data_IF_643681683819
#
_entry.id   IF_643681683819
#
_cell.length_a   1.000
_cell.length_b   1.000
_cell.length_c   1.000
_cell.angle_alpha   90.00
_cell.angle_beta   90.00
_cell.angle_gamma   90.00
#
_symmetry.space_group_name_H-M   'P 1'
#
loop_
_entity.id
_entity.type
_entity.pdbx_description
1 polymer ?
#
# COMPACT_ATOMS: atom_id res chain seq x y z
N UNK A 1 41.17 14.63 -22.31
CA UNK A 1 40.08 13.79 -22.52
C UNK A 1 39.27 12.97 -21.58
N UNK A 2 38.74 13.92 -20.27
CA UNK A 2 38.04 12.84 -19.41
C UNK A 2 36.74 12.17 -19.87
N UNK A 3 36.80 10.84 -20.03
CA UNK A 3 35.81 10.39 -20.15
C UNK A 3 35.04 10.01 -18.71
N UNK A 4 34.08 11.30 -18.90
CA UNK A 4 33.12 11.19 -17.06
C UNK A 4 31.96 10.09 -17.72
N UNK A 5 31.73 9.73 -16.69
CA UNK A 5 31.01 8.59 -16.62
C UNK A 5 29.78 8.59 -16.94
N UNK A 6 29.34 8.31 -17.96
CA UNK A 6 27.42 8.82 -18.13
C UNK A 6 26.92 7.80 -17.59
N UNK A 7 26.43 7.75 -16.61
CA UNK A 7 25.92 6.65 -15.91
C UNK A 7 24.47 6.78 -14.92
N UNK A 8 23.74 6.63 -14.56
CA UNK A 8 22.73 6.64 -13.27
C UNK A 8 23.21 6.05 -12.66
N UNK A 9 23.36 6.79 -11.40
CA UNK A 9 22.96 6.47 -9.72
C UNK A 9 22.09 6.63 -8.89
N UNK A 10 21.78 6.11 -8.04
CA UNK A 10 20.91 6.40 -6.98
C UNK A 10 21.61 6.74 -5.90
N UNK A 11 21.03 7.98 -5.71
CA UNK A 11 22.07 8.82 -4.51
C UNK A 11 21.37 9.01 -3.31
N UNK A 12 20.33 8.40 -3.12
CA UNK A 12 19.56 8.10 -1.81
C UNK A 12 17.83 7.27 -1.87
N UNK A 13 17.97 6.68 -0.63
CA UNK A 13 16.67 5.99 -0.69
C UNK A 13 15.87 6.54 0.71
N UNK A 14 14.47 7.10 0.55
CA UNK A 14 14.23 6.90 1.81
C UNK A 14 12.72 5.79 1.54
N UNK A 15 11.75 5.71 2.62
CA UNK A 15 10.52 5.25 2.77
C UNK A 15 9.27 5.39 4.02
N UNK A 16 8.46 5.82 3.65
CA UNK A 16 7.32 6.29 4.73
C UNK A 16 6.63 5.15 4.59
N UNK A 17 6.41 4.89 6.16
CA UNK A 17 5.26 4.03 6.45
C UNK A 17 3.80 4.51 7.70
N UNK A 18 2.74 4.16 7.23
CA UNK A 18 1.90 4.62 8.14
C UNK A 18 2.27 4.28 9.58
N UNK A 19 1.66 5.24 10.82
CA UNK A 19 1.50 4.53 11.95
C UNK A 19 0.80 3.20 12.63
N UNK A 20 -0.39 3.28 11.53
CA UNK A 20 -1.94 2.23 12.06
C UNK A 20 -1.16 0.87 11.46
N UNK A 21 -0.64 0.14 12.22
CA UNK A 21 -0.20 -1.22 12.36
C UNK A 21 -1.32 -2.24 12.53
N UNK A 22 -1.60 -3.33 11.47
CA UNK A 22 -2.56 -4.33 12.18
C UNK A 22 -2.02 -5.51 12.07
N UNK A 23 -2.42 -6.48 12.84
CA UNK A 23 -1.93 -7.99 12.38
C UNK A 23 -2.74 -8.67 11.93
N UNK A 24 -1.92 -9.90 10.90
CA UNK A 24 -3.15 -10.51 10.19
C UNK A 24 -3.96 -11.55 10.95
N UNK A 25 -3.74 -11.40 12.33
CA UNK A 25 -5.45 -11.90 13.10
C UNK A 25 -6.73 -10.66 13.20
N UNK A 26 -5.88 -9.62 13.05
CA UNK A 26 -6.87 -8.13 13.00
C UNK A 26 -7.51 -8.45 12.09
N UNK A 27 -6.70 -8.13 10.49
CA UNK A 27 -7.29 -8.11 9.25
C UNK A 27 -8.05 -9.61 9.07
N UNK A 28 -7.90 -10.59 9.78
CA UNK A 28 -8.69 -11.89 9.63
C UNK A 28 -9.95 -11.97 10.16
N UNK A 29 -10.11 -10.89 11.26
CA UNK A 29 -11.25 -10.60 11.91
C UNK A 29 -11.91 -9.27 11.18
N UNK A 30 -11.82 -8.65 10.74
CA UNK A 30 -12.15 -7.53 9.90
C UNK A 30 -12.77 -8.14 8.42
N UNK A 31 -11.60 -9.11 7.57
CA UNK A 31 -12.45 -9.57 6.26
C UNK A 31 -13.81 -10.49 6.91
N UNK A 32 -13.78 -11.44 8.17
CA UNK A 32 -15.22 -12.15 8.27
C UNK A 32 -16.15 -11.35 8.60
N UNK A 33 -15.93 -10.22 9.16
CA UNK A 33 -17.07 -8.94 9.33
C UNK A 33 -17.48 -8.26 8.05
N UNK A 34 -16.31 -8.59 6.57
CA UNK A 34 -16.73 -8.16 5.26
C UNK A 34 -17.47 -8.74 4.66
N UNK A 35 -17.08 -9.73 5.10
CA UNK A 35 -17.90 -11.20 4.37
C UNK A 35 -19.62 -11.50 4.49
N UNK A 36 -19.74 -11.12 5.68
CA UNK A 36 -21.28 -10.62 6.64
C UNK A 36 -21.41 -9.76 5.96
N UNK A 37 -20.90 -8.60 5.75
CA UNK A 37 -21.74 -7.32 5.13
C UNK A 37 -21.94 -7.76 3.82
N UNK A 38 -21.27 -7.96 2.80
CA UNK A 38 -21.25 -8.51 1.68
C UNK A 38 -22.45 -9.56 1.05
N UNK A 39 -22.39 -10.37 2.22
CA UNK A 39 -23.49 -11.54 1.81
C UNK A 39 -25.31 -10.90 2.35
N UNK A 40 -25.25 -10.03 3.32
CA UNK A 40 -26.05 -9.38 3.56
C UNK A 40 -26.45 -8.57 2.44
N UNK A 41 -25.48 -7.72 1.67
CA UNK A 41 -26.11 -6.79 1.29
C UNK A 41 -26.48 -7.75 -0.37
N UNK A 42 -25.70 -8.54 -0.95
CA UNK A 42 -26.02 -9.41 -1.72
C UNK A 42 -27.48 -9.98 -1.85
N UNK A 43 -28.21 -10.79 -0.46
CA UNK A 43 -29.19 -11.13 -0.29
C UNK A 43 -30.27 -9.95 -0.62
N UNK A 44 -30.09 -8.85 0.09
CA UNK A 44 -31.15 -7.71 0.30
C UNK A 44 -31.35 -7.25 -1.53
N UNK A 45 -30.13 -7.05 -2.44
CA UNK A 45 -30.19 -6.82 -4.03
C UNK A 45 -30.33 -7.21 -4.43
N UNK A 46 -31.16 -9.29 -3.89
CA UNK A 46 -31.20 -10.20 -5.23
C UNK A 46 -30.31 -10.92 -5.38
N UNK A 47 -28.77 -10.47 -5.23
CA UNK A 47 -27.72 -11.37 -5.90
C UNK A 47 -27.47 -12.22 -5.13
N UNK A 48 -26.52 -13.44 -6.28
CA UNK A 48 -26.64 -14.90 -5.37
C UNK A 48 -25.32 -14.56 -4.63
N UNK A 49 -25.13 -15.70 -3.66
CA UNK A 49 -24.16 -16.23 -2.89
C UNK A 49 -22.31 -15.60 -3.46
N UNK A 50 -21.71 -15.36 -2.60
CA UNK A 50 -20.09 -15.03 -3.35
C UNK A 50 -19.35 -16.65 -3.53
N UNK A 51 -18.90 -16.63 -4.75
CA UNK A 51 -18.52 -17.51 -5.25
C UNK A 51 -17.00 -17.56 -5.69
N UNK A 52 -15.94 -18.65 -5.75
CA UNK A 52 -14.56 -18.62 -6.94
C UNK A 52 -14.18 -17.46 -5.67
N UNK A 53 -13.32 -17.24 -6.45
CA UNK A 53 -11.83 -16.09 -5.77
C UNK A 53 -12.68 -15.44 -5.11
N UNK A 54 -13.94 -15.01 -4.79
CA UNK A 54 -14.39 -13.96 -4.17
C UNK A 54 -14.78 -14.29 -2.54
N UNK A 55 -14.68 -15.47 -2.40
CA UNK A 55 -14.96 -16.35 -1.26
C UNK A 55 -13.98 -16.62 -0.86
N UNK A 56 -12.71 -16.80 -1.37
CA UNK A 56 -11.66 -16.86 -0.73
C UNK A 56 -10.91 -16.03 -0.25
N UNK A 57 -11.53 -14.97 -0.62
CA UNK A 57 -10.52 -13.77 -0.17
C UNK A 57 -10.79 -13.34 1.23
N UNK A 58 -11.45 -13.86 1.61
CA UNK A 58 -12.55 -14.35 3.30
C UNK A 58 -11.88 -15.25 3.98
N UNK A 59 -10.80 -16.29 3.53
CA UNK A 59 -10.48 -17.48 4.21
C UNK A 59 -9.06 -17.09 4.00
N UNK A 60 -9.02 -16.76 5.73
CA UNK A 60 -7.43 -16.53 5.85
C UNK A 60 -7.06 -16.69 7.62
N UNK A 61 -5.82 -16.84 7.87
CA UNK A 61 -5.50 -17.02 9.35
C UNK A 61 -4.09 -16.52 9.73
N UNK A 62 -3.89 -16.05 10.66
CA UNK A 62 -2.25 -15.45 10.64
C UNK A 62 -1.29 -16.65 10.89
N UNK A 63 -1.79 -18.04 11.31
CA UNK A 63 -0.85 -19.37 10.87
C UNK A 63 -0.58 -19.14 9.57
N UNK A 64 -1.65 -19.01 9.21
CA UNK A 64 -1.44 -19.05 6.98
C UNK A 64 -0.53 -18.31 6.88
N UNK A 65 -0.67 -17.07 7.30
CA UNK A 65 -0.44 -15.82 6.44
C UNK A 65 1.56 -16.18 7.22
N UNK A 66 1.71 -16.51 7.56
CA UNK A 66 2.64 -16.89 8.60
C UNK A 66 3.66 -17.45 8.02
N UNK A 67 3.11 -18.90 7.28
CA UNK A 67 3.60 -20.39 7.11
C UNK A 67 3.91 -20.25 5.72
N UNK A 68 3.02 -18.99 4.44
CA UNK A 68 2.79 -18.97 3.37
C UNK A 68 3.29 -18.02 3.14
N UNK A 69 3.27 -16.81 3.50
CA UNK A 69 3.32 -15.93 3.06
C UNK A 69 4.81 -14.93 3.88
N UNK A 70 4.99 -15.17 5.18
CA UNK A 70 6.16 -15.21 5.86
C UNK A 70 5.77 -13.73 6.90
N UNK A 71 4.81 -12.94 7.00
CA UNK A 71 4.65 -11.53 7.10
C UNK A 71 3.48 -11.71 8.08
N UNK A 72 3.89 -10.93 9.76
CA UNK A 72 3.38 -11.04 11.15
C UNK A 72 2.25 -10.08 10.81
N UNK A 73 2.67 -8.51 10.23
CA UNK A 73 1.72 -7.64 9.97
C UNK A 73 1.72 -6.87 8.94
N UNK A 74 1.11 -5.64 8.97
CA UNK A 74 0.74 -4.64 7.82
C UNK A 74 0.17 -3.49 8.69
N UNK A 75 0.63 -2.38 7.19
CA UNK A 75 0.26 -0.72 7.70
C UNK A 75 -0.55 -0.34 7.00
N UNK A 76 -1.65 0.22 7.20
CA UNK A 76 -2.47 0.69 6.40
C UNK A 76 -2.72 2.54 6.87
N UNK A 77 -3.19 3.04 5.78
CA UNK A 77 -3.13 4.39 5.97
C UNK A 77 -4.36 4.89 6.52
N UNK A 78 -4.21 5.87 7.42
CA UNK A 78 -5.74 7.21 8.01
C UNK A 78 -6.83 7.51 7.02
N UNK A 79 -7.79 7.43 7.61
CA UNK A 79 -8.63 8.51 6.87
C UNK A 79 -8.85 9.36 5.31
N UNK A 80 -7.37 9.97 6.14
CA UNK A 80 -7.06 11.12 5.26
C UNK A 80 -5.75 10.77 4.24
N UNK A 81 -4.98 10.12 4.45
CA UNK A 81 -3.73 9.28 3.97
C UNK A 81 -4.15 8.72 3.01
N UNK A 82 -3.54 9.30 1.86
CA UNK A 82 -3.65 8.85 0.03
C UNK A 82 -2.44 8.53 -0.30
N UNK A 83 -1.60 7.94 -1.71
CA UNK A 83 -0.78 7.94 -2.12
C UNK A 83 0.35 9.01 -2.65
N UNK A 84 -0.49 10.04 -2.98
CA UNK A 84 0.46 11.84 -2.87
C UNK A 84 1.15 11.28 -1.73
N UNK A 85 0.30 11.69 -0.18
CA UNK A 85 0.85 11.83 1.17
C UNK A 85 1.83 11.04 1.42
N UNK A 86 1.50 9.76 1.56
CA UNK A 86 2.67 8.70 1.48
C UNK A 86 4.17 9.35 0.46
N UNK A 87 3.79 9.06 -0.70
CA UNK A 87 5.10 9.69 -1.70
C UNK A 87 5.60 10.53 -0.96
N UNK A 88 4.57 11.99 -0.60
CA UNK A 88 5.20 13.17 0.07
C UNK A 88 6.18 13.00 0.84
N UNK A 89 5.71 12.50 1.72
CA UNK A 89 6.45 12.07 3.17
C UNK A 89 7.70 11.18 3.30
N UNK A 90 7.88 9.89 2.07
CA UNK A 90 9.09 9.48 1.67
C UNK A 90 10.11 10.55 1.33
N UNK A 91 9.49 11.67 0.53
CA UNK A 91 10.37 12.35 -0.38
C UNK A 91 10.84 13.42 0.49
N UNK A 92 9.82 13.65 1.56
CA UNK A 92 10.62 14.56 2.45
C UNK A 92 11.62 14.36 3.65
N UNK A 93 11.17 12.79 4.34
CA UNK A 93 12.50 12.28 4.82
C UNK A 93 14.00 12.41 3.65
N UNK A 94 13.17 11.83 2.41
CA UNK A 94 14.85 11.55 1.18
C UNK A 94 15.40 13.01 1.55
N UNK A 95 15.16 14.17 1.56
CA UNK A 95 15.32 15.22 1.30
C UNK A 95 16.35 15.84 2.56
N UNK A 96 15.52 15.51 3.98
CA UNK A 96 16.20 15.99 4.94
C UNK A 96 17.56 14.79 5.32
N UNK A 97 17.36 13.19 4.52
CA UNK A 97 18.45 12.77 4.96
C UNK A 97 20.05 13.34 3.98
N UNK A 98 19.50 13.48 2.52
CA UNK A 98 20.82 13.73 1.70
C UNK A 98 21.00 15.08 1.69
N UNK A 99 20.41 15.94 2.13
CA UNK A 99 20.81 17.71 2.13
C UNK A 99 21.06 18.27 1.16
N UNK A 100 20.14 17.48 -0.12
CA UNK A 100 20.00 17.81 -1.42
C UNK A 100 18.89 19.02 -1.30
N UNK A 101 18.52 19.96 -2.25
CA UNK A 101 17.85 20.80 -2.27
C UNK A 101 16.69 20.46 -3.44
N UNK A 102 15.35 20.90 -3.66
CA UNK A 102 14.51 20.47 -4.24
C UNK A 102 14.63 21.15 -5.49
N UNK A 103 15.18 21.94 -5.65
CA UNK A 103 15.55 22.47 -6.90
C UNK A 103 16.56 21.59 -7.67
N UNK A 104 17.18 20.48 -7.30
CA UNK A 104 18.04 19.30 -7.82
C UNK A 104 16.84 18.67 -8.72
N UNK A 105 15.83 18.49 -8.92
CA UNK A 105 14.94 17.94 -9.31
C UNK A 105 14.65 18.26 -11.05
N UNK A 106 14.58 17.30 -11.88
CA UNK A 106 14.32 17.46 -13.43
C UNK A 106 13.09 16.86 -13.64
N UNK A 107 12.78 15.65 -12.69
CA UNK A 107 11.85 15.05 -13.28
C UNK A 107 11.52 14.37 -12.10
N UNK A 108 10.03 13.70 -12.10
CA UNK A 108 9.24 13.31 -10.57
C UNK A 108 8.59 12.28 -11.77
N UNK A 109 8.99 10.30 -10.81
CA UNK A 109 7.89 9.27 -11.86
C UNK A 109 7.39 9.20 -10.47
N UNK A 110 6.00 8.48 -10.24
CA UNK A 110 5.06 7.72 -9.86
C UNK A 110 4.96 6.58 -10.48
N UNK A 111 5.10 5.94 -9.55
CA UNK A 111 4.39 4.43 -9.83
C UNK A 111 3.41 3.76 -8.42
N UNK A 112 2.49 4.02 -9.33
CA UNK A 112 1.35 3.35 -8.34
C UNK A 112 0.13 2.89 -9.22
N UNK A 113 -0.53 1.35 -8.36
CA UNK A 113 -1.79 0.79 -8.80
C UNK A 113 -2.67 2.17 -8.29
N UNK A 114 -2.59 2.59 -7.61
CA UNK A 114 -3.73 2.79 -6.22
C UNK A 114 -3.86 4.64 -6.05
N UNK A 115 -3.96 5.52 -7.53
CA UNK A 115 -3.50 6.77 -7.51
C UNK A 115 -4.44 7.36 -6.83
N UNK A 116 -4.15 8.37 -5.78
CA UNK A 116 -5.07 9.18 -5.30
C UNK A 116 -6.29 10.08 -6.11
N UNK A 117 -6.07 10.43 -7.26
CA UNK A 117 -6.97 10.49 -8.34
C UNK A 117 -7.24 9.73 -10.10
N UNK A 118 -8.40 9.02 -10.05
CA UNK A 118 -8.72 8.19 -11.01
C UNK A 118 -9.02 9.59 -12.27
N UNK A 119 -8.50 9.47 -13.55
CA UNK A 119 -9.13 10.57 -14.27
C UNK A 119 -10.00 9.59 -15.28
N UNK A 120 -11.37 10.11 -14.89
CA UNK A 120 -12.78 9.28 -15.55
C UNK A 120 -12.63 10.03 -16.64
#
# INVERSE_FOLDING_TARGET
>A
MSSGMHGMRLEAISAYAPEQVWSNARVAARLRLERMRVRSRNAAAGKGPLLGEEEKLFQTSDRWVRRFIGFSERRFTGENEGTVDLATRAARLLFERNGRSRSDIDAIIVASVTPSYLYS
#
